data_IF_738696916913
#
_entry.id   IF_738696916913
#
_cell.length_a   1.000
_cell.length_b   1.000
_cell.length_c   1.000
_cell.angle_alpha   90.00
_cell.angle_beta   90.00
_cell.angle_gamma   90.00
#
_symmetry.space_group_name_H-M   'P 1'
#
loop_
_entity.id
_entity.type
_entity.pdbx_description
1 polymer ?
#
# COMPACT_ATOMS: atom_id res chain seq x y z
N UNK A 1 -10.62 -15.01 22.28
CA UNK A 1 -11.83 -15.27 21.37
C UNK A 1 -10.60 -14.53 20.08
N UNK A 2 -9.88 -15.35 18.95
CA UNK A 2 -9.00 -14.96 18.39
C UNK A 2 -10.40 -14.98 16.92
N UNK A 3 -10.93 -13.80 17.08
CA UNK A 3 -11.81 -13.76 15.73
C UNK A 3 -11.17 -13.78 14.71
N UNK A 4 -10.50 -14.54 13.98
CA UNK A 4 -9.71 -14.54 12.46
C UNK A 4 -11.33 -14.02 11.73
N UNK A 5 -11.12 -13.33 11.35
CA UNK A 5 -11.94 -12.96 10.02
C UNK A 5 -12.27 -13.62 9.07
N UNK A 6 -13.06 -14.91 8.67
CA UNK A 6 -13.04 -15.39 7.63
C UNK A 6 -13.05 -14.86 6.37
N UNK A 7 -12.13 -14.80 5.27
CA UNK A 7 -11.69 -13.38 4.60
C UNK A 7 -12.98 -14.04 3.44
N UNK A 8 -13.78 -13.08 2.98
CA UNK A 8 -15.06 -13.24 2.56
C UNK A 8 -14.22 -14.03 0.70
N UNK A 9 -14.27 -14.90 0.55
CA UNK A 9 -13.38 -14.90 -1.16
C UNK A 9 -14.41 -14.14 -2.02
N UNK A 10 -14.74 -13.40 -2.99
CA UNK A 10 -14.58 -12.61 -3.90
C UNK A 10 -14.82 -13.66 -4.89
N UNK A 11 -15.90 -13.89 -5.57
CA UNK A 11 -16.09 -15.09 -6.55
C UNK A 11 -15.86 -14.34 -7.72
N UNK A 12 -15.02 -14.04 -8.56
CA UNK A 12 -14.99 -13.09 -9.52
C UNK A 12 -15.57 -13.55 -10.81
N UNK A 13 -15.71 -14.74 -10.94
CA UNK A 13 -16.77 -15.92 -12.26
C UNK A 13 -18.05 -15.23 -11.84
N UNK A 14 -18.40 -14.78 -10.98
CA UNK A 14 -19.73 -14.67 -10.85
C UNK A 14 -20.26 -12.64 -11.23
N UNK A 15 -19.48 -11.96 -11.52
CA UNK A 15 -19.32 -10.73 -11.97
C UNK A 15 -19.76 -10.05 -13.59
N UNK A 16 -20.71 -9.32 -13.68
CA UNK A 16 -20.92 -9.31 -14.81
C UNK A 16 -19.58 -8.91 -15.94
N UNK A 17 -18.58 -8.44 -15.50
CA UNK A 17 -17.21 -8.15 -16.27
C UNK A 17 -16.27 -8.42 -15.40
N UNK A 18 -15.80 -9.42 -15.47
CA UNK A 18 -14.92 -10.59 -14.33
C UNK A 18 -13.52 -9.56 -14.02
N UNK A 19 -12.94 -9.20 -15.34
CA UNK A 19 -11.55 -8.64 -15.40
C UNK A 19 -11.64 -6.70 -14.64
N UNK A 20 -12.52 -6.12 -15.45
CA UNK A 20 -12.74 -4.89 -14.88
C UNK A 20 -13.37 -4.71 -13.71
N UNK A 21 -14.42 -5.25 -13.11
CA UNK A 21 -14.90 -5.50 -11.93
C UNK A 21 -13.64 -6.02 -10.88
N UNK A 22 -13.26 -6.87 -10.95
CA UNK A 22 -11.78 -7.00 -10.38
C UNK A 22 -10.93 -5.66 -10.28
N UNK A 23 -10.41 -5.19 -11.29
CA UNK A 23 -9.51 -4.14 -11.17
C UNK A 23 -10.06 -2.86 -10.84
N UNK A 24 -11.38 -3.01 -10.37
CA UNK A 24 -11.94 -1.93 -9.70
C UNK A 24 -12.05 -1.79 -8.08
N UNK A 25 -12.40 -3.15 -7.81
CA UNK A 25 -12.12 -3.67 -6.45
C UNK A 25 -10.83 -3.86 -5.79
N UNK A 26 -9.75 -4.22 -6.50
CA UNK A 26 -8.65 -4.11 -6.32
C UNK A 26 -8.00 -2.38 -6.12
N UNK A 27 -8.61 -1.39 -6.94
CA UNK A 27 -8.12 -0.25 -6.92
C UNK A 27 -9.07 0.44 -5.51
N UNK A 28 -9.85 -0.02 -5.39
CA UNK A 28 -10.74 0.11 -3.85
C UNK A 28 -9.59 0.46 -2.89
N UNK A 29 -8.87 -0.56 -2.57
CA UNK A 29 -8.17 -0.48 -1.59
C UNK A 29 -6.96 0.70 -1.33
N UNK A 30 -6.39 0.72 -1.91
CA UNK A 30 -4.80 1.82 -2.34
C UNK A 30 -5.75 3.22 -2.22
N UNK A 31 -6.75 3.21 -2.71
CA UNK A 31 -7.92 4.64 -3.15
C UNK A 31 -7.97 5.35 -1.73
N UNK A 32 -8.79 4.24 -0.54
CA UNK A 32 -9.36 4.42 0.62
C UNK A 32 -8.20 4.67 1.62
N UNK A 33 -6.77 4.62 1.27
CA UNK A 33 -5.59 4.56 1.93
C UNK A 33 -5.27 5.84 1.22
N UNK A 34 -5.15 5.87 0.27
CA UNK A 34 -4.93 7.40 -0.11
C UNK A 34 -5.74 8.62 0.32
N UNK A 35 -7.12 8.46 0.20
CA UNK A 35 -8.36 8.96 1.19
C UNK A 35 -7.79 9.46 2.62
N UNK A 36 -7.62 8.55 3.01
CA UNK A 36 -7.06 8.64 4.62
C UNK A 36 -6.19 9.12 5.26
N UNK A 37 -5.31 9.27 4.39
CA UNK A 37 -3.86 10.17 4.24
C UNK A 37 -3.76 11.20 3.93
N UNK A 38 -4.91 11.80 3.25
CA UNK A 38 -5.32 13.19 2.92
C UNK A 38 -6.64 13.60 4.18
N UNK A 39 -7.13 13.43 4.39
CA UNK A 39 -7.98 13.22 5.52
C UNK A 39 -7.54 13.60 6.41
N UNK A 40 -6.18 12.88 7.07
CA UNK A 40 -5.27 12.82 7.99
C UNK A 40 -4.33 14.20 7.86
N UNK A 41 -3.88 14.46 7.19
CA UNK A 41 -3.06 15.80 6.72
C UNK A 41 -4.03 16.92 7.20
N UNK A 42 -5.37 16.57 6.34
CA UNK A 42 -6.39 18.14 6.61
C UNK A 42 -6.35 17.74 8.43
N UNK A 43 -6.53 17.34 8.84
CA UNK A 43 -6.87 16.94 10.07
C UNK A 43 -5.81 18.29 10.99
N UNK A 44 -4.41 17.96 10.29
CA UNK A 44 -3.38 19.14 10.89
C UNK A 44 -3.73 20.04 11.55
N UNK A 45 -4.47 20.99 10.49
CA UNK A 45 -4.63 22.04 10.77
C UNK A 45 -5.93 22.43 12.31
N UNK A 46 -6.27 21.23 12.63
CA UNK A 46 -6.72 21.14 14.09
C UNK A 46 -5.86 21.57 15.30
N UNK A 47 -4.32 20.86 14.62
CA UNK A 47 -3.45 20.95 15.83
C UNK A 47 -3.19 21.95 17.15
N UNK A 48 -3.13 23.34 16.28
CA UNK A 48 -2.71 24.53 16.91
C UNK A 48 -4.58 25.07 17.87
N UNK A 49 -5.58 24.44 17.66
CA UNK A 49 -6.48 24.95 18.75
C UNK A 49 -6.68 23.59 19.57
N UNK A 50 -6.03 22.59 19.66
CA UNK A 50 -6.20 21.63 20.50
C UNK A 50 -5.22 21.75 22.46
N UNK A 51 -5.93 21.48 22.86
CA UNK A 51 -5.43 21.73 24.33
C UNK A 51 -3.58 21.27 24.55
N UNK A 52 -3.14 22.32 24.89
CA UNK A 52 -1.62 21.69 25.26
C UNK A 52 -1.40 19.70 25.55
N UNK A 53 -2.11 20.07 27.12
CA UNK A 53 -1.98 18.49 27.49
C UNK A 53 -2.15 17.10 26.32
N UNK A 54 -2.59 17.91 24.84
CA UNK A 54 -3.15 16.39 23.77
C UNK A 54 -1.99 17.01 22.52
N UNK A 55 -1.88 18.11 22.54
CA UNK A 55 -1.52 18.49 21.04
C UNK A 55 -0.51 17.38 20.96
N UNK A 56 0.34 17.38 21.47
CA UNK A 56 1.66 16.33 20.79
C UNK A 56 1.41 15.21 20.67
N UNK A 57 0.37 14.41 21.49
CA UNK A 57 0.31 12.95 21.36
C UNK A 57 -0.59 13.55 19.78
N UNK A 58 -1.81 14.16 19.61
CA UNK A 58 -2.67 14.14 18.61
C UNK A 58 -2.02 14.34 17.06
N UNK A 59 -0.87 15.13 16.99
CA UNK A 59 0.18 15.32 16.03
C UNK A 59 0.76 14.27 15.75
N UNK A 60 1.41 13.35 16.79
CA UNK A 60 2.24 12.12 16.52
C UNK A 60 1.38 11.56 15.64
N UNK A 61 0.25 11.39 16.13
CA UNK A 61 -1.25 10.50 15.88
C UNK A 61 -1.43 10.36 14.67
N UNK A 62 -1.84 11.43 14.47
CA UNK A 62 -1.56 12.20 12.43
C UNK A 62 -0.48 12.28 11.78
N UNK A 63 0.67 11.94 11.98
CA UNK A 63 1.57 11.73 11.34
C UNK A 63 1.61 10.25 10.98
N UNK A 64 1.79 9.64 12.12
CA UNK A 64 1.86 7.84 11.83
C UNK A 64 0.52 7.62 11.22
N UNK A 65 -1.00 8.32 10.78
CA UNK A 65 -1.93 8.07 10.13
C UNK A 65 -1.71 8.08 8.90
N UNK A 66 -1.33 9.57 8.39
CA UNK A 66 -0.47 9.49 7.13
C UNK A 66 0.49 8.70 6.70
N UNK A 67 1.98 8.33 7.32
CA UNK A 67 2.69 7.44 6.84
C UNK A 67 1.86 6.39 6.79
N UNK A 68 1.45 5.48 7.72
CA UNK A 68 0.95 4.43 7.32
C UNK A 68 -0.31 4.22 6.09
N UNK A 69 -1.26 4.99 6.40
CA UNK A 69 -1.58 5.22 4.79
C UNK A 69 -1.50 5.01 3.62
N UNK A 70 -0.23 5.93 3.49
CA UNK A 70 0.31 6.19 2.16
C UNK A 70 1.89 4.91 2.09
N UNK A 71 1.75 4.34 3.21
CA UNK A 71 2.74 3.04 2.99
C UNK A 71 2.05 2.18 2.94
N UNK A 72 0.75 1.63 3.49
CA UNK A 72 -0.27 0.68 2.88
C UNK A 72 -0.68 0.61 1.20
N UNK A 73 -1.21 2.15 0.69
CA UNK A 73 -1.46 2.87 -0.57
C UNK A 73 -0.08 2.43 -1.16
N UNK A 74 1.08 2.87 -1.37
CA UNK A 74 1.95 2.49 -2.02
C UNK A 74 2.53 0.97 -2.52
N UNK A 75 2.33 0.03 -1.21
CA UNK A 75 2.77 -1.41 -1.06
C UNK A 75 1.31 -2.30 -1.80
N UNK A 76 0.07 -1.68 -1.71
CA UNK A 76 -0.69 -2.18 -2.35
C UNK A 76 -0.66 -2.11 -4.20
N UNK A 77 -0.43 -1.21 -4.54
CA UNK A 77 0.23 -0.32 -5.59
C UNK A 77 0.85 -1.26 -6.09
N UNK A 78 2.08 -2.09 -5.75
CA UNK A 78 2.84 -2.74 -6.37
C UNK A 78 2.56 -3.80 -7.54
N UNK A 79 2.80 -4.28 -8.36
CA UNK A 79 2.27 -4.75 -9.52
C UNK A 79 2.71 -6.39 -9.34
N UNK A 80 2.54 -7.20 -7.81
CA UNK A 80 2.82 -8.51 -7.91
C UNK A 80 1.39 -9.12 -7.10
N UNK A 81 1.25 -10.26 -7.29
CA UNK A 81 0.16 -10.92 -6.26
C UNK A 81 0.76 -11.45 -5.40
N UNK A 82 0.32 -11.49 -4.10
CA UNK A 82 -1.45 -11.46 -4.09
C UNK A 82 -1.41 -9.93 -3.76
N UNK A 83 -1.09 -8.63 -3.56
CA UNK A 83 -1.22 -7.66 -3.43
C UNK A 83 -2.18 -6.92 -4.55
N UNK A 84 -2.94 -5.76 -4.64
CA UNK A 84 -4.15 -4.99 -4.86
C UNK A 84 -3.67 -4.80 -6.56
N UNK A 85 -2.27 -4.67 -6.32
CA UNK A 85 -1.77 -3.83 -7.73
C UNK A 85 -1.14 -5.18 -8.70
N UNK A 86 -0.95 -6.53 -7.95
CA UNK A 86 -0.88 -7.12 -8.63
C UNK A 86 -2.37 -7.94 -9.25
N UNK A 87 -3.56 -8.17 -8.56
CA UNK A 87 -4.75 -7.96 -9.44
C UNK A 87 -4.84 -6.94 -10.29
N UNK A 88 -4.90 -5.76 -10.17
CA UNK A 88 -4.82 -5.04 -11.22
C UNK A 88 -4.27 -4.91 -12.29
N UNK A 89 -2.93 -5.30 -12.36
CA UNK A 89 -2.20 -5.79 -13.50
C UNK A 89 -2.46 -6.86 -13.90
N UNK A 90 -3.07 -8.00 -13.54
CA UNK A 90 -3.69 -9.54 -14.05
C UNK A 90 -5.12 -9.09 -14.74
N UNK A 91 -6.00 -7.77 -14.31
CA UNK A 91 -7.26 -7.37 -14.76
C UNK A 91 -6.92 -6.66 -16.16
N UNK A 92 -5.77 -6.12 -16.23
CA UNK A 92 -5.37 -4.92 -17.50
C UNK A 92 -4.37 -6.03 -18.72
N UNK A 93 -3.66 -6.89 -18.09
CA UNK A 93 -2.91 -7.70 -18.90
C UNK A 93 -3.29 -8.68 -20.16
N UNK A 94 -3.12 -8.57 -21.40
CA UNK A 94 -3.64 -9.37 -22.49
C UNK A 94 -3.34 -10.96 -21.36
N UNK A 95 -4.55 -11.36 -21.86
CA UNK A 95 -4.38 -12.87 -21.24
C UNK A 95 -2.76 -13.91 -21.49
N UNK A 96 -2.69 -13.96 -22.47
CA UNK A 96 -1.46 -14.69 -21.59
C UNK A 96 -0.36 -14.20 -20.46
N UNK A 97 -0.10 -13.21 -20.41
CA UNK A 97 0.71 -12.05 -19.56
C UNK A 97 0.13 -12.63 -18.60
N UNK A 98 -1.50 -12.01 -18.21
CA UNK A 98 -1.85 -12.42 -17.05
C UNK A 98 -2.26 -13.83 -16.23
N UNK A 99 -2.00 -14.82 -17.04
CA UNK A 99 -1.73 -16.18 -16.54
C UNK A 99 -0.45 -16.55 -16.05
N UNK A 100 0.19 -16.16 -16.17
CA UNK A 100 1.95 -15.72 -15.93
C UNK A 100 1.53 -15.17 -14.70
N UNK A 101 1.34 -14.20 -15.06
CA UNK A 101 1.32 -12.98 -13.58
C UNK A 101 0.54 -13.57 -12.52
N UNK A 102 -0.41 -14.25 -13.08
CA UNK A 102 -1.51 -14.78 -11.55
C UNK A 102 -1.02 -16.54 -11.32
N UNK A 103 0.09 -17.26 -11.76
CA UNK A 103 0.57 -18.42 -11.15
C UNK A 103 1.61 -17.73 -10.20
N UNK A 104 2.13 -16.44 -10.30
CA UNK A 104 3.07 -16.14 -9.31
C UNK A 104 1.92 -16.01 -7.55
N UNK A 105 1.02 -15.46 -7.66
CA UNK A 105 0.03 -15.64 -6.70
C UNK A 105 0.44 -16.48 -5.71
N UNK A 106 0.86 -17.85 -5.59
CA UNK A 106 1.20 -18.78 -5.05
C UNK A 106 2.01 -18.69 -4.63
N UNK A 107 3.13 -17.69 -5.04
CA UNK A 107 4.57 -17.96 -4.29
C UNK A 107 4.60 -16.14 -3.91
N UNK A 108 3.93 -15.67 -4.40
CA UNK A 108 4.15 -14.12 -4.18
C UNK A 108 4.39 -14.09 -2.91
N UNK A 109 3.59 -13.93 -1.87
CA UNK A 109 4.15 -14.11 -0.57
C UNK A 109 5.36 -13.96 -0.08
N UNK A 110 6.09 -15.34 -0.44
CA UNK A 110 7.55 -15.49 -0.60
C UNK A 110 8.53 -14.63 -1.81
N UNK A 111 8.18 -14.60 -2.59
CA UNK A 111 8.63 -13.42 -3.10
C UNK A 111 8.51 -12.11 -2.39
N UNK A 112 7.65 -11.41 -1.81
CA UNK A 112 7.67 -9.94 -1.17
C UNK A 112 8.76 -10.59 0.41
N UNK A 113 8.27 -11.54 0.82
CA UNK A 113 9.43 -11.73 2.05
C UNK A 113 10.61 -11.59 1.30
N UNK A 114 10.94 -12.46 0.52
CA UNK A 114 12.00 -12.58 0.24
C UNK A 114 13.01 -11.39 -0.02
N UNK A 115 12.34 -10.57 -1.00
CA UNK A 115 12.25 -8.83 -1.42
C UNK A 115 12.49 -8.26 -0.43
N UNK A 116 11.53 -8.07 0.62
CA UNK A 116 11.61 -7.00 1.96
C UNK A 116 12.81 -7.58 2.87
N UNK A 117 13.06 -8.48 3.47
CA UNK A 117 14.12 -9.30 4.37
C UNK A 117 15.21 -9.98 3.69
N UNK A 118 15.50 -10.42 2.30
CA UNK A 118 16.41 -11.48 1.98
C UNK A 118 17.81 -10.45 1.11
N UNK A 119 16.72 -9.72 0.29
CA UNK A 119 17.83 -8.76 -0.25
C UNK A 119 18.34 -7.57 0.53
N UNK A 120 18.07 -6.76 1.52
CA UNK A 120 18.70 -6.21 2.31
C UNK A 120 19.73 -6.58 2.95
N UNK A 121 19.58 -8.45 3.29
CA UNK A 121 20.46 -9.39 4.28
C UNK A 121 21.73 -8.85 3.42
N UNK A 122 21.83 -9.28 2.16
CA UNK A 122 22.49 -9.49 1.00
C UNK A 122 23.75 -8.41 0.61
N UNK A 123 22.78 -7.52 0.50
CA UNK A 123 23.65 -6.08 0.21
C UNK A 123 24.43 -5.56 1.51
N UNK A 124 23.85 -5.47 2.47
CA UNK A 124 24.89 -5.40 3.54
C UNK A 124 26.18 -6.35 3.91
N UNK A 125 26.08 -7.32 3.16
CA UNK A 125 27.12 -8.28 3.26
C UNK A 125 27.99 -7.83 2.14
N UNK A 126 27.62 -7.34 1.21
CA UNK A 126 28.56 -7.27 -0.35
C UNK A 126 28.64 -5.73 -0.09
N UNK A 127 28.54 -4.76 1.21
CA UNK A 127 28.66 -3.27 0.69
C UNK A 127 27.88 -2.42 0.10
N UNK A 128 26.61 -3.08 -0.52
CA UNK A 128 25.69 -2.50 -1.39
C UNK A 128 24.21 -1.88 -0.90
N UNK A 129 24.07 -1.46 -1.28
CA UNK A 129 22.76 -0.90 -0.70
C UNK A 129 21.60 -1.47 -1.56
N UNK A 130 21.24 -2.53 -1.36
CA UNK A 130 20.05 -3.00 -1.95
C UNK A 130 18.71 -2.90 -0.95
N UNK A 131 18.70 -1.91 -0.53
CA UNK A 131 17.02 -1.53 0.34
C UNK A 131 15.92 -1.30 -0.52
N UNK A 132 15.46 -2.97 -1.22
CA UNK A 132 14.52 -2.34 -2.40
C UNK A 132 13.57 -2.16 -1.86
N UNK A 133 13.36 -2.13 -0.26
CA UNK A 133 11.87 -1.50 0.12
C UNK A 133 11.82 0.05 0.33
N UNK A 134 13.31 0.34 0.51
CA UNK A 134 13.28 1.86 0.80
C UNK A 134 13.08 2.55 -0.76
N UNK A 135 13.82 1.61 -2.09
CA UNK A 135 13.43 2.21 -2.96
C UNK A 135 12.03 1.81 -3.81
N UNK A 136 11.54 0.69 -3.66
CA UNK A 136 9.70 0.23 -4.49
C UNK A 136 9.28 1.08 -3.43
N UNK A 137 8.89 1.45 -1.94
CA UNK A 137 7.96 1.81 -0.95
C UNK A 137 8.45 3.01 -0.62
N UNK A 138 9.42 3.20 0.35
CA UNK A 138 9.86 4.13 1.57
C UNK A 138 9.94 5.64 0.02
N UNK A 139 10.87 5.59 -0.81
CA UNK A 139 11.01 6.84 -1.78
C UNK A 139 9.91 7.71 -2.35
N UNK A 140 8.70 6.48 -3.11
CA UNK A 140 7.65 6.96 -3.18
C UNK A 140 6.56 7.49 -2.43
N UNK A 141 6.84 6.62 -1.11
CA UNK A 141 5.81 7.48 0.06
C UNK A 141 6.28 9.13 0.20
N UNK A 142 7.61 9.02 0.58
CA UNK A 142 8.08 10.26 1.08
C UNK A 142 7.63 11.35 -0.24
N UNK A 143 8.28 10.77 -1.54
CA UNK A 143 7.64 11.67 -2.21
C UNK A 143 6.36 12.09 -2.47
N UNK A 144 5.26 11.39 -2.37
CA UNK A 144 3.88 11.40 -1.84
C UNK A 144 3.47 12.61 -0.90
N UNK A 145 3.72 11.57 -0.10
CA UNK A 145 3.81 12.41 1.48
C UNK A 145 4.28 14.08 1.56
N UNK A 146 5.24 14.19 1.13
CA UNK A 146 6.13 15.52 0.71
C UNK A 146 5.16 15.99 -0.38
N UNK A 147 4.45 16.07 -1.39
CA UNK A 147 4.12 16.64 -2.31
C UNK A 147 2.47 16.70 -1.50
N UNK A 148 1.89 16.10 -1.08
CA UNK A 148 0.50 16.26 -0.22
C UNK A 148 0.74 17.36 0.57
N UNK A 149 1.29 17.14 1.54
CA UNK A 149 2.07 18.30 3.27
C UNK A 149 2.08 19.64 2.25
N UNK A 150 2.82 19.67 1.39
CA UNK A 150 3.35 20.90 0.26
C UNK A 150 1.78 21.96 -0.22
N UNK A 151 0.82 20.51 -0.36
CA UNK A 151 -0.43 21.20 -1.29
C UNK A 151 -1.24 21.80 -0.03
N UNK A 152 -1.60 20.45 0.67
CA UNK A 152 -2.13 20.34 2.02
C UNK A 152 -2.32 20.67 3.29
N UNK A 153 -1.09 20.80 3.80
CA UNK A 153 -0.64 20.91 5.07
C UNK A 153 -0.58 22.69 5.18
N UNK A 154 -0.74 22.83 6.92
CA UNK A 154 -1.01 23.81 7.29
C UNK A 154 0.63 25.07 6.77
#
# INVERSE_FOLDING_TARGET
>A
MFGWAKPVPVNFSRLRHPRRDMVIVAAAGPAMNMGLAILAILAVHLVPVMPEAIRGWFFLNLENAIFFNLLLAVFNMIPIPPLDGGRVAVGILPRPLAWRLARLEKAGMLILIAALFLFPLLGSRIGVDLDVFRWLVQGPVDTIGNALVRALGP
#
